data_IF_076258402173
#
_entry.id   IF_076258402173
#
_cell.length_a   1.000
_cell.length_b   1.000
_cell.length_c   1.000
_cell.angle_alpha   90.00
_cell.angle_beta   90.00
_cell.angle_gamma   90.00
#
_symmetry.space_group_name_H-M   'P 1'
#
loop_
_entity.id
_entity.type
_entity.pdbx_description
1 polymer ?
#
# COMPACT_ATOMS: atom_id res chain seq x y z
N UNK A 1 7.25 -11.90 12.98
CA UNK A 1 7.46 -12.04 11.49
C UNK A 1 6.39 -11.38 11.04
N UNK A 2 6.67 -10.43 9.61
CA UNK A 2 5.37 -10.31 9.36
C UNK A 2 4.71 -11.16 7.83
N UNK A 3 5.47 -10.99 6.47
CA UNK A 3 5.15 -12.34 5.60
C UNK A 3 6.12 -12.99 5.08
N UNK A 4 7.39 -12.96 4.97
CA UNK A 4 8.57 -13.45 4.59
C UNK A 4 8.40 -13.08 2.90
N UNK A 5 7.22 -12.51 2.14
CA UNK A 5 6.92 -12.63 0.68
C UNK A 5 6.46 -11.40 0.55
N UNK A 6 6.69 -10.82 -0.82
CA UNK A 6 6.72 -9.75 -1.21
C UNK A 6 5.10 -9.26 -1.60
N UNK A 7 4.68 -8.31 -1.01
CA UNK A 7 3.00 -8.09 -0.64
C UNK A 7 2.18 -7.93 -2.08
N UNK A 8 3.12 -7.19 -2.95
CA UNK A 8 2.20 -7.03 -4.06
C UNK A 8 3.54 -7.91 -5.30
N UNK A 9 3.46 -9.12 -5.54
CA UNK A 9 4.59 -9.63 -6.71
C UNK A 9 3.83 -9.59 -8.40
N UNK A 10 3.88 -8.57 -8.40
CA UNK A 10 3.67 -8.46 -10.30
C UNK A 10 4.68 -8.42 -11.14
N UNK A 11 4.41 -9.04 -12.57
CA UNK A 11 5.36 -9.36 -13.26
C UNK A 11 5.10 -8.34 -14.84
N UNK A 12 4.29 -7.10 -14.32
CA UNK A 12 4.19 -6.73 -15.47
C UNK A 12 3.25 -5.54 -14.54
N UNK A 13 3.37 -4.32 -15.42
CA UNK A 13 2.55 -2.81 -14.46
C UNK A 13 0.95 -3.34 -14.62
N UNK A 14 0.37 -3.72 -15.42
CA UNK A 14 -0.80 -4.24 -15.26
C UNK A 14 -1.56 -5.18 -14.51
N UNK A 15 -0.42 -6.41 -14.49
CA UNK A 15 -0.21 -7.39 -13.22
C UNK A 15 0.08 -6.86 -11.96
N UNK A 16 0.83 -5.78 -11.28
CA UNK A 16 0.87 -5.42 -10.77
C UNK A 16 -0.01 -4.34 -9.97
N UNK A 17 -0.77 -3.43 -11.19
CA UNK A 17 -2.27 -3.15 -10.18
C UNK A 17 -2.97 -4.20 -10.09
N UNK A 18 -3.11 -4.87 -10.46
CA UNK A 18 -4.25 -5.72 -10.10
C UNK A 18 -4.11 -6.42 -8.76
N UNK A 19 -2.75 -6.83 -8.74
CA UNK A 19 -2.60 -7.13 -7.19
C UNK A 19 -2.46 -6.40 -6.21
N UNK A 20 -2.44 -5.47 -6.31
CA UNK A 20 -2.54 -3.92 -5.28
C UNK A 20 -4.36 -3.81 -5.29
N UNK A 21 -4.97 -4.03 -6.18
CA UNK A 21 -6.44 -3.66 -6.08
C UNK A 21 -7.41 -5.11 -5.22
N UNK A 22 -6.56 -6.24 -5.64
CA UNK A 22 -7.27 -7.38 -5.09
C UNK A 22 -6.75 -7.43 -3.97
N UNK A 23 -5.99 -6.69 -3.04
CA UNK A 23 -5.44 -6.75 -1.91
C UNK A 23 -6.24 -5.16 -1.02
N UNK A 24 -5.92 -4.40 -1.86
CA UNK A 24 -6.29 -2.96 -0.98
C UNK A 24 -8.20 -2.06 -1.62
N UNK A 25 -8.96 -2.85 -2.72
CA UNK A 25 -9.99 -2.57 -3.50
C UNK A 25 -9.46 -1.64 -4.57
N UNK A 26 -10.20 -1.85 -5.44
CA UNK A 26 -10.00 -1.35 -6.86
C UNK A 26 -10.33 0.34 -6.67
N UNK A 27 -9.78 1.04 -6.83
CA UNK A 27 -10.14 2.82 -6.30
C UNK A 27 -10.93 3.49 -7.18
N UNK A 28 -11.59 4.51 -6.02
CA UNK A 28 -12.64 4.94 -6.88
C UNK A 28 -12.16 6.36 -6.31
N UNK A 29 -13.41 7.21 -6.79
CA UNK A 29 -13.09 8.84 -6.83
C UNK A 29 -13.94 8.81 -4.88
N UNK A 30 -14.29 8.23 -4.09
CA UNK A 30 -14.30 8.24 -2.57
C UNK A 30 -12.71 8.10 -1.74
N UNK A 31 -12.13 6.89 -2.53
CA UNK A 31 -10.89 6.67 -2.06
C UNK A 31 -9.78 7.48 -2.55
N UNK A 32 -10.04 7.63 -3.96
CA UNK A 32 -9.05 8.49 -4.36
C UNK A 32 -9.79 9.40 -4.99
N UNK A 33 -10.00 10.94 -4.34
CA UNK A 33 -10.38 11.70 -5.55
C UNK A 33 -9.47 12.02 -7.08
N UNK A 34 -9.95 12.21 -7.81
CA UNK A 34 -9.47 12.29 -9.06
C UNK A 34 -8.60 11.27 -9.72
N UNK A 35 -9.02 9.65 -9.06
CA UNK A 35 -8.75 8.32 -9.72
C UNK A 35 -9.27 8.00 -10.99
N UNK A 36 -9.93 8.74 -11.81
CA UNK A 36 -10.65 8.30 -12.84
C UNK A 36 -10.49 8.84 -13.74
N UNK A 37 -9.34 10.61 -13.87
CA UNK A 37 -9.06 11.06 -14.58
C UNK A 37 -7.58 11.29 -15.34
N UNK A 38 -6.92 9.88 -14.47
CA UNK A 38 -5.54 9.89 -14.46
C UNK A 38 -5.08 8.73 -15.31
N UNK A 39 -4.28 9.31 -16.52
CA UNK A 39 -4.02 8.93 -18.29
C UNK A 39 -4.46 7.48 -18.30
N UNK A 40 -3.73 6.34 -17.38
CA UNK A 40 -4.04 5.10 -17.73
C UNK A 40 -4.88 4.58 -16.62
N UNK A 41 -5.81 5.45 -15.94
CA UNK A 41 -7.08 4.57 -15.78
C UNK A 41 -8.33 4.41 -16.99
N UNK A 42 -8.29 2.98 -16.51
CA UNK A 42 -9.73 2.53 -17.55
C UNK A 42 -11.01 2.00 -16.63
N UNK A 43 -11.79 2.97 -16.86
CA UNK A 43 -13.53 1.98 -16.21
C UNK A 43 -13.62 0.88 -16.37
N UNK A 44 -13.03 0.19 -17.31
CA UNK A 44 -13.09 -1.38 -17.37
C UNK A 44 -12.27 -2.16 -16.28
N UNK A 45 -11.93 -1.35 -15.41
CA UNK A 45 -10.64 -2.30 -14.66
C UNK A 45 -11.59 -2.91 -13.97
N UNK A 46 -11.49 -4.26 -13.47
CA UNK A 46 -12.12 -5.25 -12.81
C UNK A 46 -12.54 -4.28 -11.21
N UNK A 47 -13.54 -4.86 -10.36
CA UNK A 47 -14.08 -3.96 -8.91
C UNK A 47 -13.76 -5.25 -8.05
N UNK A 48 -13.00 -5.02 -7.52
CA UNK A 48 -12.37 -5.71 -6.43
C UNK A 48 -12.53 -5.28 -5.02
N UNK A 49 -13.51 -6.28 -4.32
CA UNK A 49 -13.58 -5.44 -2.88
C UNK A 49 -12.08 -5.54 -1.85
N UNK A 50 -12.04 -4.15 -0.50
CA UNK A 50 -11.18 -3.84 -0.02
C UNK A 50 -11.15 -5.51 0.80
N UNK A 51 -9.46 -6.03 0.99
CA UNK A 51 -9.29 -6.91 2.01
C UNK A 51 -9.11 -6.27 3.62
N UNK A 52 -9.46 -6.69 4.78
CA UNK A 52 -9.51 -6.76 6.22
C UNK A 52 -7.74 -6.31 5.84
N UNK A 53 -7.03 -5.17 5.62
CA UNK A 53 -5.58 -5.34 6.20
C UNK A 53 -5.67 -3.97 7.65
N UNK A 54 -5.39 -4.54 8.90
CA UNK A 54 -5.16 -3.79 9.86
C UNK A 54 -5.04 -2.23 9.59
N UNK A 55 -5.84 -1.34 10.04
CA UNK A 55 -5.86 0.07 9.29
C UNK A 55 -4.45 0.49 8.96
N UNK A 56 -3.65 0.57 7.60
CA UNK A 56 -2.49 0.51 7.10
C UNK A 56 -2.63 2.30 6.40
N UNK A 57 -1.58 3.02 7.37
CA UNK A 57 -1.87 4.41 7.35
C UNK A 57 -0.59 4.61 5.59
N UNK A 58 0.29 4.14 5.35
CA UNK A 58 1.72 4.10 4.84
C UNK A 58 0.53 3.85 2.71
N UNK A 59 -0.48 2.71 2.50
CA UNK A 59 -0.63 2.04 1.56
C UNK A 59 -2.07 2.46 1.20
N UNK A 60 -2.37 4.14 1.81
CA UNK A 60 -3.55 5.08 1.16
C UNK A 60 -3.16 4.89 -0.25
N UNK A 61 -4.18 5.10 -1.05
CA UNK A 61 -4.53 5.29 -2.44
C UNK A 61 -4.26 6.90 -2.91
N UNK A 62 -4.84 7.78 -2.14
CA UNK A 62 -4.67 8.92 -2.46
C UNK A 62 -3.75 9.28 -1.46
N UNK A 63 -1.86 9.99 -2.93
CA UNK A 63 -0.93 10.25 -1.75
C UNK A 63 -1.19 11.35 -1.31
N UNK A 64 -1.64 12.09 -1.24
CA UNK A 64 -2.68 13.45 -0.43
C UNK A 64 -3.09 12.91 1.39
N UNK A 65 -3.29 11.73 1.45
CA UNK A 65 -3.69 11.33 2.81
C UNK A 65 -2.69 9.93 3.26
N UNK A 66 -1.61 9.67 2.36
CA UNK A 66 -0.33 8.65 3.07
C UNK A 66 0.18 9.68 4.01
N UNK A 67 0.52 8.89 5.27
CA UNK A 67 1.25 8.85 6.01
C UNK A 67 2.67 9.50 5.99
N UNK A 68 3.32 10.64 6.43
CA UNK A 68 4.01 11.24 5.62
C UNK A 68 5.54 10.33 6.44
N UNK A 69 6.76 10.25 6.32
CA UNK A 69 7.69 9.96 6.87
C UNK A 69 7.77 10.41 8.60
N UNK A 70 8.00 12.17 8.25
CA UNK A 70 7.77 12.61 9.53
C UNK A 70 7.12 12.03 10.67
N UNK A 71 5.96 12.15 10.18
CA UNK A 71 4.44 11.25 10.76
C UNK A 71 4.58 10.03 11.47
N UNK A 72 5.14 9.15 10.58
CA UNK A 72 5.57 8.05 10.98
C UNK A 72 6.45 7.15 11.90
N UNK A 73 6.99 8.15 12.29
CA UNK A 73 8.33 8.16 13.14
C UNK A 73 6.93 8.44 14.77
N UNK A 74 6.55 9.04 14.46
CA UNK A 74 5.78 9.33 16.13
C UNK A 74 4.88 8.18 15.97
N UNK A 75 4.27 7.43 14.92
CA UNK A 75 3.58 6.01 15.62
C UNK A 75 3.83 5.34 16.88
N UNK A 76 2.95 4.65 17.58
CA UNK A 76 3.17 4.70 18.75
C UNK A 76 3.97 2.90 18.51
N UNK A 77 3.49 2.18 17.13
CA UNK A 77 4.56 1.18 17.24
C UNK A 77 6.40 1.03 17.08
N UNK A 78 6.40 2.74 17.09
CA UNK A 78 8.21 2.99 17.34
C UNK A 78 8.34 3.13 18.49
N UNK A 79 7.58 3.07 19.72
CA UNK A 79 8.08 3.67 21.43
C UNK A 79 8.72 2.70 22.22
N UNK A 80 9.17 1.70 21.56
CA UNK A 80 9.77 0.83 22.20
C UNK A 80 10.82 0.53 21.38
N UNK A 81 10.79 1.05 20.24
CA UNK A 81 12.05 0.71 18.78
C UNK A 81 13.31 0.65 19.61
N UNK A 82 14.41 -0.20 19.32
CA UNK A 82 15.83 -0.29 19.68
C UNK A 82 17.00 -0.67 18.79
N UNK A 83 18.14 -0.84 18.43
CA UNK A 83 18.99 -0.93 17.92
C UNK A 83 19.33 -1.84 17.91
N UNK A 84 18.96 -3.44 16.91
CA UNK A 84 19.65 -4.83 16.90
C UNK A 84 20.54 -4.68 15.94
N UNK A 85 21.52 -5.21 16.12
CA UNK A 85 22.30 -5.62 15.55
C UNK A 85 22.36 -6.66 14.65
N UNK A 86 22.94 -6.96 13.18
CA UNK A 86 22.16 -7.65 12.21
C UNK A 86 23.18 -8.90 11.88
N UNK A 87 22.92 -10.30 11.84
CA UNK A 87 23.76 -10.82 11.67
C UNK A 87 24.13 -11.04 9.96
N UNK A 88 25.22 -10.78 9.45
CA UNK A 88 25.73 -10.76 8.04
C UNK A 88 26.75 -11.67 8.17
N UNK A 89 26.85 -12.12 7.02
CA UNK A 89 27.46 -12.95 5.96
C UNK A 89 28.13 -12.04 4.81
N UNK A 90 29.78 -11.94 5.41
CA UNK A 90 30.48 -11.23 4.64
C UNK A 90 31.21 -12.08 3.79
#
# INVERSE_FOLDING_TARGET
QVTRRALFPGDSEIDQLFRIFRTLGTPDEAAWPGVTVLPDYKPSFPKWARQDLAKVQMLQYDPNKRISAKAALGHPFFHDVTRAVPHLRL
#
